data_IF_807742895126
#
_entry.id   IF_807742895126
#
_cell.length_a   1.000
_cell.length_b   1.000
_cell.length_c   1.000
_cell.angle_alpha   90.00
_cell.angle_beta   90.00
_cell.angle_gamma   90.00
#
_symmetry.space_group_name_H-M   'P 1'
#
loop_
_entity.id
_entity.type
_entity.pdbx_description
1 polymer ?
#
# COMPACT_ATOMS: atom_id res chain seq x y z
N UNK A 1 17.35 16.75 13.42
CA UNK A 1 16.33 15.70 13.56
C UNK A 1 14.62 15.89 14.03
N UNK A 2 14.44 17.00 13.37
CA UNK A 2 12.52 17.20 13.31
C UNK A 2 12.15 16.46 11.97
N UNK A 3 12.48 16.28 11.28
CA UNK A 3 12.53 15.35 9.82
C UNK A 3 12.77 14.57 10.05
N UNK A 4 13.40 13.69 10.64
CA UNK A 4 13.33 11.96 10.66
C UNK A 4 12.46 11.63 11.76
N UNK A 5 11.88 12.59 13.01
CA UNK A 5 10.97 12.22 13.18
C UNK A 5 9.35 11.81 13.03
N UNK A 6 9.16 13.20 11.91
CA UNK A 6 7.98 13.00 11.09
C UNK A 6 7.78 11.67 10.17
N UNK A 7 9.01 11.44 9.62
CA UNK A 7 9.11 10.56 8.76
C UNK A 7 8.76 8.74 9.59
N UNK A 8 9.15 8.99 10.47
CA UNK A 8 9.09 7.69 11.27
C UNK A 8 7.78 7.84 12.02
N UNK A 9 7.02 8.53 12.27
CA UNK A 9 5.60 8.66 12.53
C UNK A 9 4.79 8.13 11.71
N UNK A 10 5.01 8.62 10.31
CA UNK A 10 4.28 7.82 8.74
C UNK A 10 4.29 6.84 8.46
N UNK A 11 5.54 6.23 8.92
CA UNK A 11 6.25 4.65 8.55
C UNK A 11 5.61 4.05 9.76
N UNK A 12 5.38 4.48 10.85
CA UNK A 12 4.50 3.57 11.82
C UNK A 12 2.92 3.46 11.48
N UNK A 13 2.47 4.43 10.55
CA UNK A 13 1.37 4.49 10.63
C UNK A 13 0.81 3.77 9.11
N UNK A 14 1.85 3.70 8.29
CA UNK A 14 1.60 3.26 7.27
C UNK A 14 1.82 1.67 7.83
N UNK A 15 2.61 1.17 8.61
CA UNK A 15 2.76 -0.43 8.72
C UNK A 15 1.95 -0.72 9.69
N UNK A 16 1.14 -0.33 10.48
CA UNK A 16 -0.16 -0.29 11.04
C UNK A 16 -1.51 -0.32 10.30
N UNK A 17 -1.35 0.13 9.22
CA UNK A 17 -2.77 0.84 8.53
C UNK A 17 -2.17 -0.75 7.28
N UNK A 18 -1.20 -1.01 6.88
CA UNK A 18 -0.79 -2.18 5.78
C UNK A 18 -1.34 -3.69 6.44
N UNK A 19 -0.80 -3.60 8.10
CA UNK A 19 -0.88 -4.50 8.76
C UNK A 19 -2.46 -5.02 9.08
N UNK A 20 -2.71 -4.49 9.24
CA UNK A 20 -4.72 -4.09 9.57
C UNK A 20 -5.62 -4.82 8.48
N UNK A 21 -5.22 -4.50 6.99
CA UNK A 21 -5.55 -4.77 5.99
C UNK A 21 -5.16 -5.92 5.52
N UNK A 22 -3.83 -6.44 6.04
CA UNK A 22 -3.66 -7.54 5.41
C UNK A 22 -4.67 -8.53 6.20
N UNK A 23 -4.37 -8.30 8.17
CA UNK A 23 -5.19 -9.16 8.83
C UNK A 23 -6.99 -9.71 8.23
N UNK A 24 -7.36 -8.13 7.37
CA UNK A 24 -8.83 -8.14 7.25
C UNK A 24 -8.88 -9.12 5.43
N UNK A 25 -7.61 -9.15 4.69
CA UNK A 25 -7.85 -9.88 3.56
C UNK A 25 -7.78 -11.17 3.83
N UNK A 26 -6.74 -11.80 4.51
CA UNK A 26 -6.69 -13.10 5.76
C UNK A 26 -8.18 -13.81 5.89
N UNK A 27 -8.60 -12.79 6.65
CA UNK A 27 -9.75 -13.38 7.09
C UNK A 27 -11.20 -13.56 6.17
N UNK A 28 -11.24 -12.14 4.83
CA UNK A 28 -11.84 -12.66 3.70
C UNK A 28 -11.28 -14.20 3.07
N UNK A 29 -10.06 -14.40 3.14
CA UNK A 29 -9.35 -15.25 2.39
C UNK A 29 -9.90 -16.72 3.00
N UNK A 30 -10.01 -16.62 4.06
CA UNK A 30 -10.56 -17.83 4.86
C UNK A 30 -11.97 -18.50 4.12
N UNK A 31 -12.77 -17.19 3.77
CA UNK A 31 -13.91 -17.46 3.31
C UNK A 31 -13.87 -18.02 1.88
N UNK A 32 -12.59 -17.33 1.08
CA UNK A 32 -12.84 -17.63 -0.32
C UNK A 32 -11.64 -18.28 -0.91
N UNK A 33 -10.80 -18.62 0.29
CA UNK A 33 -9.95 -19.62 -0.50
C UNK A 33 -9.01 -19.48 -1.92
N UNK A 34 -8.70 -18.27 -1.98
CA UNK A 34 -8.00 -18.05 -3.50
C UNK A 34 -6.96 -16.97 -3.31
N UNK A 35 -5.80 -18.09 -3.32
CA UNK A 35 -4.56 -17.13 -3.29
C UNK A 35 -4.27 -16.28 -4.00
N UNK A 36 -5.15 -16.09 -5.39
CA UNK A 36 -5.08 -14.65 -5.91
C UNK A 36 -5.95 -13.56 -5.64
N UNK A 37 -6.51 -13.74 -4.63
CA UNK A 37 -7.46 -12.80 -3.79
C UNK A 37 -6.42 -12.12 -2.93
N UNK A 38 -5.69 -13.21 -1.89
CA UNK A 38 -4.84 -12.42 -1.36
C UNK A 38 -3.92 -12.18 -1.84
N UNK A 39 -3.01 -11.77 -3.05
CA UNK A 39 -2.22 -11.68 -3.59
C UNK A 39 -2.71 -9.90 -4.04
N UNK A 40 -3.80 -10.09 -5.34
CA UNK A 40 -4.64 -8.63 -5.54
C UNK A 40 -4.71 -7.65 -4.67
N UNK A 41 -5.48 -8.04 -3.26
CA UNK A 41 -5.81 -7.52 -2.43
C UNK A 41 -4.81 -6.84 -1.65
N UNK A 42 -3.92 -7.71 -1.27
CA UNK A 42 -2.50 -6.82 -1.20
C UNK A 42 -1.68 -6.06 -1.65
N UNK A 43 -1.55 -6.06 -3.39
CA UNK A 43 -0.80 -5.45 -4.67
C UNK A 43 -1.88 -3.85 -4.14
N UNK A 44 -3.26 -3.97 -4.43
CA UNK A 44 -4.35 -3.11 -3.96
C UNK A 44 -3.73 -2.16 -3.03
N UNK A 45 -4.50 -2.74 -2.21
CA UNK A 45 -3.82 -1.87 -1.02
C UNK A 45 -3.03 -1.01 -0.79
N UNK A 46 -1.76 -1.51 -0.73
CA UNK A 46 -0.21 -1.47 -1.05
C UNK A 46 -0.57 -0.26 -1.75
N UNK A 47 -1.21 0.09 -3.08
CA UNK A 47 -1.25 0.96 -3.97
C UNK A 47 -2.17 2.04 -3.08
N UNK A 48 -3.25 1.84 -2.50
CA UNK A 48 -3.67 3.08 -2.01
C UNK A 48 -3.38 3.52 -1.14
N UNK A 49 -2.47 2.56 0.36
CA UNK A 49 -2.43 3.23 1.26
C UNK A 49 -0.98 4.08 1.34
N UNK A 50 -0.10 3.52 0.33
CA UNK A 50 1.35 4.30 0.54
C UNK A 50 0.92 5.59 0.05
N UNK A 51 0.60 6.09 -1.26
CA UNK A 51 0.34 7.32 -1.79
C UNK A 51 -0.40 8.06 -0.73
N UNK A 52 -1.90 7.61 -0.03
CA UNK A 52 -2.41 8.27 0.90
C UNK A 52 -1.58 8.81 2.03
N UNK A 53 -0.90 8.01 2.25
CA UNK A 53 0.42 8.48 3.69
C UNK A 53 1.96 9.25 3.16
N UNK A 54 1.90 9.06 1.97
CA UNK A 54 3.08 9.51 1.84
C UNK A 54 2.74 11.28 0.96
N UNK A 55 1.27 11.26 0.55
CA UNK A 55 1.14 12.95 -0.19
C UNK A 55 0.55 13.64 1.14
N UNK A 56 -0.77 12.78 2.01
CA UNK A 56 -1.28 13.69 2.89
C UNK A 56 -1.11 13.69 4.45
N UNK A 57 -0.33 12.61 4.96
CA UNK A 57 0.60 12.74 6.11
C UNK A 57 1.61 13.37 6.33
N UNK A 58 2.48 12.78 5.79
CA UNK A 58 4.16 13.10 5.39
C UNK A 58 4.28 14.43 4.89
N UNK A 59 3.90 14.83 3.61
CA UNK A 59 4.06 15.88 2.70
C UNK A 59 2.96 16.82 2.97
N UNK A 60 1.77 16.72 3.40
CA UNK A 60 0.69 17.47 4.12
C UNK A 60 0.22 18.19 2.50
N UNK A 61 -0.19 17.83 1.16
CA UNK A 61 -0.31 18.13 0.35
C UNK A 61 -2.20 18.15 0.41
N UNK A 62 -2.67 19.13 -0.16
CA UNK A 62 -3.95 19.32 -0.04
C UNK A 62 -4.37 18.38 -1.71
N UNK A 63 -5.84 17.56 -0.99
CA UNK A 63 -5.96 16.69 -1.33
C UNK A 63 -6.14 16.99 -2.70
N UNK A 64 -5.84 16.19 -3.83
CA UNK A 64 -6.68 16.22 -5.51
C UNK A 64 -7.16 14.96 -5.72
N UNK A 65 -7.55 14.82 -6.47
CA UNK A 65 -7.97 13.30 -6.59
C UNK A 65 -6.92 12.83 -8.17
N UNK A 66 -6.98 13.48 -8.88
CA UNK A 66 -6.07 13.15 -10.09
C UNK A 66 -4.84 12.91 -9.67
N UNK A 67 -4.12 13.43 -8.47
CA UNK A 67 -3.00 13.00 -8.42
C UNK A 67 -3.01 11.64 -7.35
N UNK A 68 -4.00 11.73 -6.45
CA UNK A 68 -3.95 10.68 -5.81
C UNK A 68 -4.21 9.42 -6.65
N UNK A 69 -5.07 9.34 -7.53
CA UNK A 69 -5.05 7.83 -8.75
C UNK A 69 -3.76 7.41 -9.51
N UNK A 70 -3.31 9.14 -10.03
CA UNK A 70 -1.87 8.96 -10.65
C UNK A 70 -0.87 8.06 -9.80
N UNK A 71 -0.59 8.82 -8.28
CA UNK A 71 0.22 8.13 -7.41
C UNK A 71 0.02 6.58 -7.21
N UNK A 72 -1.20 6.35 -7.01
CA UNK A 72 -1.92 4.75 -6.75
C UNK A 72 -1.72 3.91 -7.90
N UNK A 73 -1.83 4.13 -9.35
CA UNK A 73 -1.85 3.58 -10.61
C UNK A 73 -0.19 2.95 -10.87
N UNK A 74 0.60 4.23 -10.47
CA UNK A 74 2.19 3.92 -10.73
C UNK A 74 2.78 3.18 -9.78
N UNK A 75 2.47 3.45 -8.14
CA UNK A 75 2.25 2.63 -7.31
C UNK A 75 2.02 1.15 -7.65
N UNK A 76 0.99 0.92 -7.90
CA UNK A 76 0.18 -0.17 -8.46
C UNK A 76 1.24 -1.16 -9.45
N UNK A 77 1.55 -0.12 -10.76
CA UNK A 77 2.39 -0.69 -11.62
C UNK A 77 3.87 -0.97 -11.14
N UNK A 78 4.38 -0.18 -10.36
CA UNK A 78 5.48 -0.75 -9.81
C UNK A 78 5.52 -1.87 -9.07
N UNK A 79 4.36 -1.86 -8.14
CA UNK A 79 4.42 -2.80 -7.01
C UNK A 79 4.00 -4.29 -7.99
N UNK A 80 3.79 -4.63 -9.09
CA UNK A 80 2.97 -5.33 -10.06
C UNK A 80 4.15 -6.38 -10.74
N UNK A 81 5.25 -4.98 -11.42
CA UNK A 81 6.28 -5.56 -11.92
C UNK A 81 7.37 -5.89 -11.31
N UNK A 82 7.42 -5.65 -9.52
CA UNK A 82 8.24 -6.05 -8.73
C UNK A 82 8.00 -7.32 -8.29
N UNK A 83 6.65 -7.91 -8.38
CA UNK A 83 5.88 -9.46 -7.82
C UNK A 83 6.33 -10.01 -8.84
N UNK A 84 6.21 -9.77 -10.22
CA UNK A 84 6.23 -10.76 -11.49
C UNK A 84 7.82 -10.90 -11.81
N UNK A 85 8.54 -9.64 -11.22
CA UNK A 85 10.20 -10.23 -11.64
C UNK A 85 10.45 -11.26 -10.73
N UNK A 86 10.17 -10.83 -9.35
CA UNK A 86 11.08 -11.42 -7.97
C UNK A 86 10.07 -12.43 -7.38
N UNK A 87 8.85 -12.46 -7.35
CA UNK A 87 8.06 -13.42 -6.92
C UNK A 87 7.78 -14.54 -7.68
N UNK A 88 7.12 -14.06 -8.91
CA UNK A 88 6.58 -15.57 -10.11
C UNK A 88 8.03 -16.02 -10.71
N UNK A 89 9.69 -15.66 -10.83
CA UNK A 89 10.60 -16.58 -10.90
C UNK A 89 10.84 -17.60 -10.13
N UNK A 90 10.44 -17.83 -9.16
CA UNK A 90 10.58 -19.16 -8.06
C UNK A 90 9.39 -20.13 -8.17
#
# INVERSE_FOLDING_TARGET
MRKTRMQFKGALFYLGTVFSVNILLIAINSYVQSETFLFIGNLVSISLIFPAIALYVDRKEKFTMKRYAYFSIVTFAAMFLICELFIYQF
#
